data_IF_192175442631
#
_entry.id   IF_192175442631
#
_cell.length_a   1.000
_cell.length_b   1.000
_cell.length_c   1.000
_cell.angle_alpha   90.00
_cell.angle_beta   90.00
_cell.angle_gamma   90.00
#
_symmetry.space_group_name_H-M   'P 1'
#
loop_
_entity.id
_entity.type
_entity.pdbx_description
1 polymer ?
#
# COMPACT_ATOMS: atom_id res chain seq x y z
N UNK A 1 8.14 -52.82 45.34
CA UNK A 1 8.02 -51.42 45.62
C UNK A 1 6.71 -51.15 44.95
N UNK A 2 5.97 -51.07 45.55
CA UNK A 2 4.68 -50.13 44.79
C UNK A 2 4.08 -49.14 45.84
N UNK A 3 4.04 -48.16 44.42
CA UNK A 3 3.60 -46.56 44.66
C UNK A 3 1.95 -46.61 44.23
N UNK A 4 1.41 -46.24 44.87
CA UNK A 4 0.12 -46.02 45.40
C UNK A 4 -0.32 -44.41 44.78
N UNK A 5 -1.22 -44.01 44.12
CA UNK A 5 -1.14 -43.02 43.05
C UNK A 5 -3.05 -42.89 43.84
N UNK A 6 -3.02 -42.06 44.75
CA UNK A 6 -4.60 -41.24 45.12
C UNK A 6 -4.84 -40.47 44.27
N UNK A 7 -6.29 -40.88 43.44
CA UNK A 7 -7.19 -40.40 43.17
C UNK A 7 -7.74 -38.84 43.74
N UNK A 8 -7.50 -38.09 42.97
CA UNK A 8 -8.09 -36.73 43.25
C UNK A 8 -9.76 -36.91 42.85
N UNK A 9 -10.49 -36.37 43.36
CA UNK A 9 -11.89 -36.91 43.03
C UNK A 9 -12.16 -34.99 42.36
N UNK A 10 -12.07 -34.77 41.27
CA UNK A 10 -12.55 -33.33 40.90
C UNK A 10 -14.02 -32.98 41.22
N UNK A 11 -14.91 -32.14 42.16
CA UNK A 11 -15.82 -32.10 42.23
C UNK A 11 -16.17 -30.93 40.86
N UNK A 12 -17.14 -31.20 39.88
CA UNK A 12 -17.43 -30.18 38.97
C UNK A 12 -18.27 -29.16 39.39
N UNK A 13 -18.59 -28.15 39.79
CA UNK A 13 -19.78 -27.25 39.76
C UNK A 13 -20.30 -26.92 38.70
N UNK A 14 -20.87 -27.49 38.15
CA UNK A 14 -21.62 -27.20 36.80
C UNK A 14 -22.48 -25.77 37.26
N UNK A 15 -21.83 -24.46 36.57
CA UNK A 15 -22.64 -23.37 36.93
C UNK A 15 -23.68 -23.05 35.61
N UNK A 16 -24.92 -23.04 35.75
CA UNK A 16 -26.12 -22.71 35.19
C UNK A 16 -25.80 -21.41 34.37
N UNK A 17 -25.60 -21.50 32.58
CA UNK A 17 -25.30 -20.33 31.78
C UNK A 17 -26.25 -19.12 32.29
N UNK A 18 -26.11 -18.34 32.65
CA UNK A 18 -26.57 -16.86 32.76
C UNK A 18 -27.22 -16.66 31.46
N UNK A 19 -28.44 -16.76 31.23
CA UNK A 19 -29.28 -16.34 30.08
C UNK A 19 -29.22 -14.66 29.85
N UNK A 20 -28.17 -13.93 29.06
CA UNK A 20 -28.29 -12.72 29.01
C UNK A 20 -29.69 -12.34 28.33
N UNK A 21 -30.42 -11.22 28.41
CA UNK A 21 -31.86 -10.97 28.39
C UNK A 21 -31.08 -10.05 26.33
N UNK A 22 -32.08 -10.73 25.43
CA UNK A 22 -32.01 -10.36 24.10
C UNK A 22 -31.81 -8.98 23.49
N UNK A 23 -32.32 -7.86 24.46
CA UNK A 23 -31.93 -6.23 24.55
C UNK A 23 -31.11 -5.56 25.33
N UNK A 24 -30.20 -6.69 25.80
CA UNK A 24 -28.89 -6.29 26.19
C UNK A 24 -27.90 -6.22 25.15
N UNK A 25 -27.88 -7.99 24.60
CA UNK A 25 -27.21 -8.62 23.67
C UNK A 25 -27.19 -7.38 22.29
N UNK A 26 -28.37 -6.95 22.04
CA UNK A 26 -28.70 -5.92 20.94
C UNK A 26 -28.40 -4.37 20.72
N UNK A 27 -28.11 -4.39 22.18
CA UNK A 27 -27.68 -3.09 23.01
C UNK A 27 -26.04 -2.91 22.14
N UNK A 28 -25.45 -4.21 22.90
CA UNK A 28 -24.04 -4.18 23.13
C UNK A 28 -23.41 -4.50 21.14
N UNK A 29 -24.30 -5.03 20.52
CA UNK A 29 -23.85 -5.66 19.01
C UNK A 29 -24.49 -3.90 17.97
N UNK A 30 -24.96 -3.02 18.45
CA UNK A 30 -25.30 -1.65 17.86
C UNK A 30 -24.56 -0.89 18.53
N UNK A 31 -23.50 -0.70 19.63
CA UNK A 31 -22.38 -0.05 20.23
C UNK A 31 -21.50 -0.17 19.61
N UNK A 32 -21.05 -1.84 19.61
CA UNK A 32 -20.03 -2.35 18.81
C UNK A 32 -19.72 -1.54 17.14
N UNK A 33 -20.88 -1.91 16.11
CA UNK A 33 -21.12 -1.57 14.89
C UNK A 33 -20.67 0.16 15.17
N UNK A 34 -21.34 1.14 16.10
CA UNK A 34 -21.21 2.53 15.93
C UNK A 34 -19.86 3.11 16.37
N UNK A 35 -19.34 2.05 17.11
CA UNK A 35 -17.69 2.05 17.81
C UNK A 35 -16.91 2.15 16.54
N UNK A 36 -17.28 0.70 15.78
CA UNK A 36 -16.34 0.43 14.29
C UNK A 36 -15.99 1.43 13.42
N UNK A 37 -17.76 2.16 13.00
CA UNK A 37 -18.13 3.04 11.96
C UNK A 37 -16.81 4.09 12.47
N UNK A 38 -17.28 4.79 13.49
CA UNK A 38 -16.41 5.68 14.36
C UNK A 38 -14.94 5.75 14.20
N UNK A 39 -14.49 4.66 14.63
CA UNK A 39 -12.71 4.67 14.50
C UNK A 39 -12.14 4.07 12.92
N UNK A 40 -13.44 3.46 11.32
CA UNK A 40 -13.16 3.33 10.44
C UNK A 40 -12.76 4.58 9.91
N UNK A 41 -14.03 6.14 10.19
CA UNK A 41 -13.80 6.95 9.83
C UNK A 41 -12.77 8.14 10.59
N UNK A 42 -12.29 7.58 11.49
CA UNK A 42 -11.22 8.37 12.57
C UNK A 42 -10.05 7.75 11.61
N UNK A 43 -9.92 6.92 11.42
CA UNK A 43 -8.52 6.14 10.35
C UNK A 43 -8.51 6.56 9.05
N UNK A 44 -9.53 6.94 8.11
CA UNK A 44 -10.09 7.75 7.14
C UNK A 44 -9.49 9.36 7.39
N UNK A 45 -9.54 9.96 8.07
CA UNK A 45 -9.60 11.02 8.48
C UNK A 45 -8.06 11.00 8.84
N UNK A 46 -7.14 10.26 10.03
CA UNK A 46 -5.80 10.57 9.99
C UNK A 46 -4.90 10.12 9.10
N UNK A 47 -5.50 9.34 7.89
CA UNK A 47 -4.93 9.45 6.50
C UNK A 47 -5.06 10.45 6.02
N UNK A 48 -4.95 11.48 6.23
CA UNK A 48 -4.73 13.01 5.44
C UNK A 48 -5.04 13.14 4.33
N UNK A 49 -6.38 12.56 3.66
CA UNK A 49 -6.64 13.24 2.24
C UNK A 49 -6.57 14.47 1.69
N UNK A 50 -5.44 14.61 0.68
CA UNK A 50 -5.32 15.79 0.85
C UNK A 50 -6.60 16.50 0.26
N UNK A 51 -6.30 17.63 1.08
CA UNK A 51 -7.29 18.43 0.47
C UNK A 51 -8.50 18.40 -0.74
N UNK A 52 -9.21 18.31 -0.68
CA UNK A 52 -9.53 18.76 -2.00
C UNK A 52 -10.25 19.96 -2.33
N UNK A 53 -9.38 20.27 -2.94
CA UNK A 53 -9.50 21.71 -3.88
C UNK A 53 -10.49 21.02 -4.82
N UNK A 54 -11.51 21.52 -4.73
CA UNK A 54 -12.60 21.09 -6.12
C UNK A 54 -12.14 20.77 -7.61
N UNK A 55 -11.31 19.95 -7.27
CA UNK A 55 -11.19 18.85 -8.70
C UNK A 55 -11.74 17.85 -8.82
N UNK A 56 -12.70 17.50 -10.05
CA UNK A 56 -13.41 16.13 -10.23
C UNK A 56 -12.69 15.15 -9.41
N UNK A 57 -13.06 14.40 -8.65
CA UNK A 57 -12.72 13.56 -7.54
C UNK A 57 -12.02 12.43 -8.43
N UNK A 58 -10.57 12.86 -8.37
CA UNK A 58 -9.49 11.35 -9.01
C UNK A 58 -9.91 10.22 -8.27
N UNK A 59 -9.73 8.99 -9.16
CA UNK A 59 -10.01 7.70 -8.52
C UNK A 59 -8.73 7.39 -7.82
N UNK A 60 -8.51 7.44 -6.41
CA UNK A 60 -7.64 6.16 -5.60
C UNK A 60 -6.87 4.87 -6.40
N UNK A 61 -5.64 4.85 -6.56
CA UNK A 61 -5.42 3.65 -7.11
C UNK A 61 -4.02 3.17 -5.94
N UNK A 62 -4.12 2.37 -5.12
CA UNK A 62 -2.93 2.30 -4.27
C UNK A 62 -1.76 0.84 -4.66
N UNK A 63 -1.25 1.00 -4.67
CA UNK A 63 -0.18 0.13 -4.60
C UNK A 63 1.21 0.54 -3.75
N UNK A 64 1.93 -0.81 -3.35
CA UNK A 64 2.86 -1.47 -2.01
C UNK A 64 3.55 -1.71 -2.52
N UNK A 65 4.95 -1.46 -2.32
CA UNK A 65 6.23 -1.86 -2.62
C UNK A 65 6.98 -2.53 -1.60
N UNK A 66 7.48 -3.86 -1.15
CA UNK A 66 7.97 -4.36 0.05
C UNK A 66 7.27 -4.51 0.95
N UNK A 67 6.03 -4.18 0.93
CA UNK A 67 5.04 -4.39 2.62
C UNK A 67 5.69 -5.31 3.63
N UNK A 68 6.23 -4.59 4.29
CA UNK A 68 6.35 -5.65 5.41
C UNK A 68 5.27 -6.83 6.00
N UNK A 69 4.05 -6.15 5.75
CA UNK A 69 2.87 -7.02 6.71
C UNK A 69 2.22 -7.97 5.29
N UNK A 70 3.01 -8.07 4.38
CA UNK A 70 2.63 -9.28 3.40
C UNK A 70 3.81 -10.22 3.40
N UNK A 71 3.18 -11.24 4.26
CA UNK A 71 3.76 -12.05 4.56
C UNK A 71 3.97 -13.35 3.17
N UNK A 72 3.01 -13.01 2.13
CA UNK A 72 3.60 -13.85 0.68
C UNK A 72 4.38 -13.81 0.13
N UNK A 73 5.35 -12.81 0.57
CA UNK A 73 6.75 -12.64 -0.09
C UNK A 73 8.06 -12.78 0.85
N UNK A 74 7.89 -13.07 2.30
CA UNK A 74 8.83 -13.50 2.79
C UNK A 74 10.08 -12.36 2.71
N UNK A 75 9.78 -11.51 2.47
CA UNK A 75 10.62 -10.07 2.18
C UNK A 75 12.20 -10.49 1.47
N UNK A 76 12.29 -11.54 0.46
CA UNK A 76 13.27 -11.59 0.01
C UNK A 76 13.13 -11.29 -1.62
N UNK A 77 12.41 -10.88 -1.83
CA UNK A 77 12.11 -10.68 -3.24
C UNK A 77 11.22 -9.08 -3.44
N UNK A 78 11.72 -8.24 -4.08
CA UNK A 78 10.95 -7.08 -4.64
C UNK A 78 9.76 -7.28 -4.83
N UNK A 79 8.43 -6.90 -4.60
CA UNK A 79 7.30 -6.88 -5.33
C UNK A 79 6.38 -5.63 -5.47
N UNK A 80 5.73 -5.27 -6.25
CA UNK A 80 4.61 -4.29 -6.47
C UNK A 80 3.63 -4.98 -6.15
N UNK A 81 2.33 -4.66 -5.02
CA UNK A 81 1.37 -5.22 -4.82
C UNK A 81 0.06 -4.05 -4.61
N UNK A 82 -1.36 -4.30 -5.56
CA UNK A 82 -1.11 -5.28 -6.58
C UNK A 82 -0.24 -5.19 -7.66
N UNK A 83 0.40 -6.04 -8.68
CA UNK A 83 0.76 -6.19 -9.78
C UNK A 83 -0.01 -5.44 -10.66
N UNK A 84 -1.31 -6.41 -10.75
CA UNK A 84 -2.37 -6.24 -12.31
C UNK A 84 -3.56 -5.48 -11.70
N UNK A 85 -3.70 -4.38 -12.11
CA UNK A 85 -4.78 -3.37 -11.85
C UNK A 85 -5.93 -3.40 -12.75
N UNK A 86 -7.13 -3.11 -12.58
CA UNK A 86 -8.33 -2.47 -13.49
C UNK A 86 -8.67 -1.22 -12.87
N UNK A 87 -8.52 -0.50 -13.98
CA UNK A 87 -8.79 0.73 -13.61
C UNK A 87 -9.97 1.60 -14.73
N UNK A 88 -10.97 2.40 -14.30
CA UNK A 88 -11.53 2.75 -15.41
C UNK A 88 -10.92 4.14 -16.36
N UNK A 89 -10.85 3.83 -17.74
CA UNK A 89 -10.47 4.51 -18.70
C UNK A 89 -10.94 6.11 -18.96
N UNK A 90 -10.53 6.70 -19.26
CA UNK A 90 -11.09 8.22 -19.49
C UNK A 90 -10.95 9.05 -17.50
N UNK A 91 -11.30 8.65 -16.65
CA UNK A 91 -11.17 8.58 -15.46
C UNK A 91 -9.87 9.27 -15.13
N UNK A 92 -10.06 10.67 -14.07
CA UNK A 92 -8.47 10.65 -13.91
C UNK A 92 -8.11 9.33 -12.17
N UNK A 93 -7.09 9.08 -12.29
CA UNK A 93 -6.78 8.36 -11.47
C UNK A 93 -5.62 9.42 -10.40
N UNK A 94 -5.22 8.74 -9.09
CA UNK A 94 -4.71 9.14 -8.34
C UNK A 94 -3.60 8.19 -7.66
N UNK A 95 -2.93 7.61 -8.79
CA UNK A 95 -1.96 6.57 -7.79
C UNK A 95 -0.97 7.04 -6.42
N UNK A 96 -1.38 6.19 -5.84
CA UNK A 96 -0.23 6.26 -4.66
C UNK A 96 0.68 4.89 -4.70
N UNK A 97 1.90 5.44 -4.93
CA UNK A 97 3.06 4.03 -4.47
C UNK A 97 3.54 4.06 -3.13
N UNK A 98 3.24 3.32 -2.32
CA UNK A 98 4.25 3.43 -0.56
C UNK A 98 5.24 2.15 -1.33
N UNK A 99 6.11 3.17 -0.82
CA UNK A 99 7.41 2.03 -0.91
C UNK A 99 7.89 1.98 0.69
N UNK A 100 8.18 0.60 0.52
CA UNK A 100 9.17 -0.20 2.17
C UNK A 100 10.30 -0.86 2.10
N UNK A 101 11.15 -0.21 0.47
CA UNK A 101 12.23 -0.88 0.41
C UNK A 101 13.01 0.22 0.59
N UNK A 102 14.20 0.04 1.27
CA UNK A 102 15.73 1.02 1.35
C UNK A 102 16.57 1.18 0.39
N UNK A 103 16.25 -0.03 -0.19
CA UNK A 103 17.53 0.23 -1.21
C UNK A 103 17.59 1.11 -2.07
N UNK A 104 18.76 1.46 -2.36
CA UNK A 104 19.02 2.56 -3.56
C UNK A 104 19.21 1.75 -4.96
N UNK A 105 18.62 2.02 -6.32
CA UNK A 105 18.58 1.52 -7.42
C UNK A 105 18.80 2.53 -8.50
N UNK A 106 19.73 3.30 -8.66
CA UNK A 106 19.57 4.41 -9.53
C UNK A 106 19.43 3.93 -11.25
N UNK A 107 18.36 4.47 -11.29
CA UNK A 107 18.16 4.02 -13.18
C UNK A 107 18.92 4.82 -14.02
N UNK A 108 18.90 4.29 -14.80
CA UNK A 108 19.55 5.18 -15.76
C UNK A 108 18.53 6.24 -16.36
N UNK A 109 19.19 7.68 -16.44
CA UNK A 109 18.57 8.71 -16.23
C UNK A 109 17.21 9.56 -16.81
N UNK A 110 17.32 9.22 -17.86
CA UNK A 110 15.93 9.49 -18.52
C UNK A 110 14.97 8.69 -17.70
N UNK A 111 15.13 7.85 -16.45
CA UNK A 111 14.02 7.29 -15.91
C UNK A 111 14.01 7.94 -14.37
N UNK A 112 14.81 9.00 -13.89
CA UNK A 112 14.58 9.61 -12.42
C UNK A 112 13.89 11.01 -12.73
N UNK A 113 13.36 10.92 -14.38
CA UNK A 113 12.66 12.07 -14.35
C UNK A 113 10.94 11.88 -15.04
N UNK A 114 9.69 12.59 -13.71
CA UNK A 114 8.39 12.21 -14.30
C UNK A 114 8.02 12.02 -15.61
N UNK A 115 7.42 11.52 -16.45
CA UNK A 115 6.33 11.71 -17.81
C UNK A 115 5.39 11.12 -18.14
N UNK A 116 4.79 11.60 -18.88
CA UNK A 116 3.27 11.16 -19.11
C UNK A 116 2.25 11.22 -18.18
N UNK A 117 2.99 11.85 -16.88
CA UNK A 117 1.64 11.84 -15.70
C UNK A 117 1.07 13.57 -15.77
N UNK A 118 -0.27 13.86 -14.87
CA UNK A 118 -0.61 15.22 -15.55
C UNK A 118 0.63 16.23 -14.65
N UNK A 119 0.93 17.30 -15.40
CA UNK A 119 1.67 18.50 -15.78
C UNK A 119 3.18 17.92 -15.41
N UNK A 120 3.39 16.44 -15.64
CA UNK A 120 4.90 15.29 -15.43
C UNK A 120 5.27 15.81 -14.05
N UNK A 121 4.52 15.84 -13.25
CA UNK A 121 4.54 16.18 -11.95
C UNK A 121 4.19 14.94 -10.91
N UNK A 122 5.24 14.73 -9.63
CA UNK A 122 5.01 13.85 -8.36
C UNK A 122 4.96 14.83 -7.49
N UNK A 123 4.44 14.06 -6.21
CA UNK A 123 4.75 14.14 -4.95
C UNK A 123 5.05 13.43 -4.16
N UNK A 124 6.08 13.85 -3.63
CA UNK A 124 7.08 12.90 -2.72
C UNK A 124 6.82 13.05 -1.17
N UNK A 125 6.14 12.35 -0.41
CA UNK A 125 6.84 12.23 0.98
C UNK A 125 7.24 11.25 1.50
N UNK A 126 8.60 11.35 2.57
CA UNK A 126 9.03 10.56 3.13
C UNK A 126 8.90 10.90 4.67
N UNK A 127 7.47 11.47 5.23
CA UNK A 127 7.69 11.72 6.26
C UNK A 127 6.04 11.83 6.06
N UNK A 128 5.21 11.42 7.27
CA UNK A 128 3.96 11.41 7.20
C UNK A 128 3.48 13.11 7.43
N UNK A 129 4.13 14.09 7.76
CA UNK A 129 4.28 15.50 7.98
C UNK A 129 3.23 16.02 6.81
N UNK A 130 3.42 15.48 5.90
CA UNK A 130 2.02 15.72 4.34
C UNK A 130 2.87 15.17 3.10
N UNK A 131 2.67 15.61 2.03
CA UNK A 131 2.90 15.85 0.86
C UNK A 131 4.10 17.18 -0.22
N UNK A 132 5.25 16.99 -0.15
CA UNK A 132 6.39 18.01 -0.62
C UNK A 132 5.33 18.68 -2.03
N UNK A 133 6.11 19.36 -2.36
CA UNK A 133 5.81 20.20 -3.85
C UNK A 133 5.81 19.10 -4.83
N UNK A 134 5.08 19.76 -5.97
CA UNK A 134 5.42 18.81 -7.38
C UNK A 134 6.80 19.38 -7.47
N UNK A 135 7.21 17.86 -7.53
CA UNK A 135 8.70 17.51 -8.40
C UNK A 135 8.56 16.91 -10.15
N UNK A 136 9.51 17.55 -10.73
CA UNK A 136 9.37 16.76 -11.93
C UNK A 136 10.81 15.58 -11.90
N UNK A 137 11.14 15.33 -11.13
CA UNK A 137 12.34 14.50 -10.98
C UNK A 137 12.96 14.66 -9.59
N UNK A 138 13.33 12.69 -9.75
CA UNK A 138 14.47 12.41 -8.19
C UNK A 138 15.69 12.64 -8.64
N UNK A 139 16.64 12.74 -7.33
CA UNK A 139 17.58 12.58 -7.25
C UNK A 139 17.64 11.21 -8.02
N UNK A 140 19.10 10.22 -8.33
CA UNK A 140 18.84 8.83 -9.02
C UNK A 140 19.72 8.09 -7.77
N UNK A 141 20.29 9.03 -6.95
CA UNK A 141 20.61 8.23 -5.36
C UNK A 141 19.82 7.97 -4.44
N UNK A 142 18.70 8.95 -4.74
CA UNK A 142 17.30 8.66 -4.09
C UNK A 142 16.29 7.54 -4.01
N UNK A 143 16.83 7.13 -5.85
CA UNK A 143 15.31 6.56 -6.36
C UNK A 143 15.80 4.96 -6.02
N UNK A 144 14.49 4.41 -5.28
CA UNK A 144 14.60 2.69 -5.22
C UNK A 144 13.99 1.64 -6.45
N UNK A 145 13.16 2.26 -6.50
CA UNK A 145 12.30 1.85 -8.02
C UNK A 145 11.88 2.34 -8.69
N UNK A 146 11.28 2.23 -10.38
CA UNK A 146 10.37 3.10 -11.31
C UNK A 146 8.82 2.46 -11.66
N UNK A 147 7.85 3.27 -11.58
CA UNK A 147 6.59 2.66 -12.30
C UNK A 147 6.39 3.21 -13.61
N UNK A 148 6.69 2.51 -14.48
CA UNK A 148 6.89 2.42 -16.37
C UNK A 148 5.79 2.04 -16.81
N UNK A 149 5.38 2.70 -17.95
CA UNK A 149 4.52 2.17 -18.92
C UNK A 149 4.89 2.24 -20.10
N UNK A 150 5.65 1.96 -20.53
CA UNK A 150 6.79 2.57 -21.98
C UNK A 150 6.03 2.64 -23.40
N UNK A 151 4.16 2.09 -23.50
CA UNK A 151 4.17 2.26 -24.73
C UNK A 151 2.80 3.74 -24.48
N UNK A 152 2.93 3.98 -22.96
CA UNK A 152 2.25 5.53 -22.71
C UNK A 152 3.36 6.44 -22.34
N UNK A 153 4.61 6.51 -22.62
CA UNK A 153 5.46 7.38 -22.35
C UNK A 153 4.92 7.50 -20.59
N UNK A 154 4.63 6.95 -19.60
CA UNK A 154 4.80 7.13 -18.51
C UNK A 154 5.51 6.83 -17.44
N UNK A 155 6.20 7.38 -16.67
CA UNK A 155 7.17 6.87 -15.86
C UNK A 155 7.24 7.48 -14.96
N UNK A 156 7.45 7.27 -13.57
CA UNK A 156 7.15 8.09 -12.22
C UNK A 156 8.78 6.83 -11.18
N UNK A 157 9.09 7.55 -10.81
CA UNK A 157 10.74 7.54 -10.02
C UNK A 157 9.79 7.37 -8.58
N UNK A 158 10.39 5.81 -7.95
CA UNK A 158 9.84 5.99 -6.96
C UNK A 158 11.16 5.92 -5.34
N UNK A 159 10.86 6.87 -4.78
CA UNK A 159 12.11 7.10 -3.89
C UNK A 159 12.11 5.79 -2.89
N UNK A 160 13.25 5.63 -2.32
CA UNK A 160 13.62 4.84 -1.73
C UNK A 160 13.06 5.58 0.27
N UNK A 161 12.81 4.21 0.88
CA UNK A 161 12.06 4.15 2.14
C UNK A 161 13.73 4.49 3.16
N UNK A 162 13.32 5.99 3.90
CA UNK A 162 14.33 6.19 5.03
C UNK A 162 14.52 5.32 6.08
N UNK A 163 13.57 5.20 6.57
CA UNK A 163 13.33 4.30 8.39
C UNK A 163 12.36 3.10 7.97
N UNK A 164 12.64 2.27 7.48
CA UNK A 164 12.04 0.70 7.25
C UNK A 164 11.92 0.11 8.89
N UNK A 165 10.80 0.11 9.84
CA UNK A 165 10.73 0.00 10.84
C UNK A 165 9.36 -1.05 10.64
N UNK A 166 8.88 -1.83 11.77
CA UNK A 166 7.02 -2.19 11.49
C UNK A 166 6.60 -0.70 12.56
N UNK A 167 5.80 -0.73 11.51
CA UNK A 167 4.53 0.80 11.92
C UNK A 167 5.08 1.65 10.92
N UNK A 168 6.39 1.80 10.48
CA UNK A 168 6.83 3.12 9.45
C UNK A 168 5.93 2.84 7.94
N UNK A 169 5.78 4.75 8.15
CA UNK A 169 4.69 5.04 7.23
C UNK A 169 5.49 4.49 5.64
N UNK A 170 6.51 3.92 4.90
CA UNK A 170 6.99 4.02 4.09
C UNK A 170 7.35 5.33 3.23
N UNK A 171 8.17 5.52 2.44
CA UNK A 171 8.23 6.69 1.47
C UNK A 171 7.03 6.30 -0.08
N UNK A 172 6.39 7.68 -0.19
CA UNK A 172 5.53 7.52 -1.03
C UNK A 172 5.41 8.67 -1.99
N UNK A 173 5.02 8.33 -3.15
CA UNK A 173 4.96 9.23 -4.29
C UNK A 173 3.22 9.29 -4.92
N UNK A 174 3.25 10.38 -5.15
CA UNK A 174 1.57 10.63 -5.43
C UNK A 174 1.42 10.81 -7.01
N UNK A 175 1.06 10.57 -7.53
CA UNK A 175 0.65 11.13 -9.05
C UNK A 175 -0.66 10.70 -10.15
N UNK A 176 -1.01 11.58 -10.68
CA UNK A 176 -1.88 11.93 -11.54
C UNK A 176 -2.06 11.20 -13.21
N UNK A 177 -2.80 10.67 -13.44
CA UNK A 177 -2.85 10.31 -15.09
C UNK A 177 -4.24 9.61 -15.40
N UNK A 178 -4.60 9.87 -17.26
CA UNK A 178 -5.77 9.04 -17.13
C UNK A 178 -5.73 8.36 -18.31
N UNK A 179 -6.04 7.18 -18.66
CA UNK A 179 -6.00 6.30 -19.88
C UNK A 179 -6.77 6.33 -20.81
N UNK A 180 -6.57 7.45 -21.80
CA UNK A 180 -7.26 8.14 -22.72
C UNK A 180 -8.15 6.14 -23.36
N UNK A 181 -7.70 5.51 -23.27
CA UNK A 181 -8.69 4.00 -24.35
C UNK A 181 -7.85 3.01 -23.55
N UNK A 182 -9.46 2.18 -23.20
CA UNK A 182 -9.66 0.87 -23.20
C UNK A 182 -8.24 0.07 -23.77
N UNK A 183 -7.94 -0.35 -22.91
CA UNK A 183 -6.70 -1.80 -23.14
C UNK A 183 -6.30 -2.07 -21.96
N UNK A 184 -5.17 -2.95 -22.42
CA UNK A 184 -4.46 -3.77 -21.35
C UNK A 184 -2.69 -2.65 -21.47
N UNK A 185 -2.04 -2.48 -20.39
CA UNK A 185 -0.88 -1.70 -20.92
C UNK A 185 0.38 -2.50 -19.73
N UNK A 186 1.29 -3.32 -20.19
CA UNK A 186 2.31 -3.69 -19.33
C UNK A 186 2.92 -2.02 -18.68
N UNK A 187 3.10 -2.34 -17.57
CA UNK A 187 3.66 -1.37 -16.78
C UNK A 187 5.25 -2.56 -15.98
N UNK A 188 6.48 -1.83 -15.63
CA UNK A 188 7.33 -2.92 -15.40
C UNK A 188 8.83 -1.35 -14.45
N UNK A 189 9.44 -2.39 -13.47
CA UNK A 189 10.25 -1.26 -13.17
C UNK A 189 11.65 -1.28 -14.00
N UNK A 190 12.23 0.19 -14.17
CA UNK A 190 13.04 0.12 -15.28
C UNK A 190 14.53 0.92 -14.45
N UNK A 191 14.67 0.58 -12.34
CA UNK A 191 15.79 0.55 -12.18
C UNK A 191 16.27 -0.79 -12.16
N UNK A 192 17.26 -0.87 -11.55
CA UNK A 192 18.03 -2.01 -11.60
C UNK A 192 17.83 -2.99 -10.35
N UNK A 193 16.24 -2.97 -9.84
CA UNK A 193 16.37 -3.97 -8.77
C UNK A 193 16.85 -5.55 -8.70
N UNK A 194 16.56 -6.12 -8.06
CA UNK A 194 17.16 -7.38 -7.77
C UNK A 194 16.40 -8.64 -9.06
N UNK A 195 17.78 -9.02 -9.69
CA UNK A 195 17.72 -9.94 -11.13
C UNK A 195 16.43 -10.71 -11.12
N UNK A 196 16.36 -11.28 -9.99
CA UNK A 196 14.92 -12.51 -9.31
C UNK A 196 13.76 -11.67 -9.14
N UNK A 197 13.54 -10.54 -8.68
CA UNK A 197 12.10 -9.94 -9.02
C UNK A 197 12.06 -9.28 -10.26
N UNK A 198 12.84 -9.05 -11.09
CA UNK A 198 12.91 -8.23 -12.67
C UNK A 198 12.03 -9.58 -13.47
N UNK A 199 12.38 -10.98 -13.02
CA UNK A 199 12.38 -12.11 -14.35
C UNK A 199 11.09 -12.86 -13.83
N UNK A 200 10.53 -12.83 -12.60
CA UNK A 200 9.54 -13.34 -11.83
C UNK A 200 8.22 -12.27 -12.28
N UNK A 201 7.25 -13.05 -13.00
CA UNK A 201 5.79 -12.19 -13.52
C UNK A 201 5.49 -11.63 -12.02
N UNK A 202 4.76 -10.85 -12.33
CA UNK A 202 4.29 -10.04 -11.05
C UNK A 202 4.34 -9.53 -9.82
N UNK A 203 6.04 -9.47 -9.78
CA UNK A 203 6.91 -8.58 -9.09
C UNK A 203 6.98 -7.16 -9.63
N UNK A 204 7.95 -7.08 -10.25
CA UNK A 204 8.71 -5.96 -11.15
C UNK A 204 7.92 -5.80 -12.36
N UNK A 205 6.69 -6.22 -12.34
CA UNK A 205 5.94 -6.09 -13.47
C UNK A 205 4.99 -6.51 -13.41
N UNK A 206 3.75 -5.53 -14.47
CA UNK A 206 2.27 -6.40 -14.17
C UNK A 206 1.35 -5.55 -15.29
N UNK A 207 0.34 -5.27 -15.20
CA UNK A 207 -0.64 -4.61 -16.43
C UNK A 207 -1.38 -3.68 -15.33
N UNK A 208 -2.60 -2.88 -16.66
CA UNK A 208 -3.20 -1.84 -15.53
C UNK A 208 -4.29 -1.77 -17.31
#
# INVERSE_FOLDING_TARGET
MATNIEGSTETGIATKPKRFPLRAVVAVVIALFISSGALAYELGTQWGAPGTSGNPSAIPVILTINNPFNTANNGSMDQFAPANLSVTAGALLEFVIVNYDSGVNPPPPQYATASGVVGDCIYVSSSPAGLGPCSHSLPEDQIAHTFTIPILNVNVPVPAATNVTPGSSGAQVIFFVSFASVGSYTWMCMAPCDPTSMQAPGFMSGTV
#
